data_IF_252497273918
#
_entry.id   IF_252497273918
#
_cell.length_a   1.000
_cell.length_b   1.000
_cell.length_c   1.000
_cell.angle_alpha   90.00
_cell.angle_beta   90.00
_cell.angle_gamma   90.00
#
_symmetry.space_group_name_H-M   'P 1'
#
loop_
_entity.id
_entity.type
_entity.pdbx_description
1 polymer ?
#
# COMPACT_ATOMS: atom_id res chain seq x y z
N UNK A 1 21.58 21.00 33.33
CA UNK A 1 21.76 19.65 34.09
C UNK A 1 21.04 18.29 33.59
N UNK A 2 21.80 17.16 32.88
CA UNK A 2 22.10 16.51 31.92
C UNK A 2 21.19 15.31 32.10
N UNK A 3 20.00 15.07 31.47
CA UNK A 3 19.85 13.45 31.42
C UNK A 3 20.23 13.34 30.19
N UNK A 4 20.73 12.88 29.45
CA UNK A 4 21.68 11.65 28.45
C UNK A 4 20.58 10.19 28.74
N UNK A 5 19.16 9.85 28.28
CA UNK A 5 18.87 9.05 28.21
C UNK A 5 20.13 8.13 27.25
N UNK A 6 21.20 7.53 27.63
CA UNK A 6 21.92 6.19 27.33
C UNK A 6 21.27 5.06 27.50
N UNK A 7 20.11 4.46 26.09
CA UNK A 7 20.12 3.40 26.42
C UNK A 7 21.09 2.63 25.85
N UNK A 8 21.10 1.72 26.31
CA UNK A 8 22.25 0.25 26.13
C UNK A 8 21.72 -0.49 25.10
N UNK A 9 22.17 -0.93 23.73
CA UNK A 9 21.40 -2.01 23.12
C UNK A 9 21.35 -3.11 23.73
N UNK A 10 19.94 -3.47 24.22
CA UNK A 10 20.10 -4.96 24.42
C UNK A 10 19.89 -5.50 22.62
N UNK A 11 20.11 -6.79 22.36
CA UNK A 11 20.52 -6.95 20.55
C UNK A 11 19.12 -7.28 20.41
N UNK A 12 18.97 -6.07 19.67
CA UNK A 12 17.67 -5.85 18.54
C UNK A 12 16.46 -5.43 19.16
N UNK A 13 16.83 -5.05 20.32
CA UNK A 13 15.52 -3.84 20.93
C UNK A 13 15.39 -2.30 20.26
N UNK A 14 15.31 -2.00 19.85
CA UNK A 14 14.77 -0.39 19.67
C UNK A 14 13.88 0.36 20.51
N UNK A 15 14.05 1.32 21.14
CA UNK A 15 13.44 2.02 22.15
C UNK A 15 13.08 4.02 21.25
N UNK A 16 12.07 3.84 21.12
CA UNK A 16 11.44 5.30 20.60
C UNK A 16 9.71 5.06 20.27
N UNK A 17 9.30 5.84 19.84
CA UNK A 17 7.85 5.77 19.03
C UNK A 17 7.47 7.42 18.78
N UNK A 18 7.46 7.25 16.93
CA UNK A 18 6.70 8.76 16.27
C UNK A 18 5.49 7.99 15.68
N UNK A 19 4.82 8.59 15.09
CA UNK A 19 3.83 8.57 14.53
C UNK A 19 3.72 9.87 13.60
N UNK A 20 3.36 9.13 12.08
CA UNK A 20 3.09 9.91 10.95
C UNK A 20 1.80 9.18 10.22
N UNK A 21 0.77 10.43 9.80
CA UNK A 21 -0.30 10.07 9.46
C UNK A 21 -0.44 11.36 7.91
N UNK A 22 -0.78 10.59 6.98
CA UNK A 22 -1.07 11.83 5.31
C UNK A 22 -2.71 10.77 4.96
N UNK A 23 -2.95 11.66 4.29
CA UNK A 23 -4.22 11.75 3.42
C UNK A 23 -3.46 11.54 1.69
N UNK A 24 -3.74 10.51 0.38
CA UNK A 24 -2.82 10.78 -0.14
C UNK A 24 -4.30 10.54 -1.13
N UNK A 25 -4.19 11.28 -2.17
CA UNK A 25 -5.22 11.14 -3.68
C UNK A 25 -4.53 10.16 -4.63
N UNK A 26 -5.23 9.41 -4.96
CA UNK A 26 -3.97 8.19 -5.97
C UNK A 26 -4.92 8.79 -7.18
N UNK A 27 -4.33 8.51 -7.99
CA UNK A 27 -4.97 8.85 -9.74
C UNK A 27 -6.34 8.06 -9.63
N UNK A 28 -7.31 8.98 -10.76
CA UNK A 28 -8.27 7.42 -10.88
C UNK A 28 -7.38 6.40 -12.18
N UNK A 29 -8.43 5.39 -11.93
CA UNK A 29 -7.58 4.17 -12.56
C UNK A 29 -9.62 3.57 -13.21
N UNK A 30 -8.95 2.86 -14.34
CA UNK A 30 -10.50 1.85 -15.26
C UNK A 30 -10.34 1.02 -13.68
N UNK A 31 -11.38 0.36 -14.58
CA UNK A 31 -11.73 -1.01 -13.69
C UNK A 31 -10.47 -1.80 -14.05
N UNK A 32 -9.67 -2.67 -13.46
CA UNK A 32 -8.74 -3.54 -12.75
C UNK A 32 -7.74 -3.29 -11.97
N UNK A 33 -6.69 -3.77 -11.74
CA UNK A 33 -5.75 -4.32 -11.04
C UNK A 33 -4.47 -3.49 -11.68
N UNK A 34 -4.60 -2.90 -10.48
CA UNK A 34 -3.12 -1.61 -10.55
C UNK A 34 -1.87 -1.25 -9.61
N UNK A 35 -0.79 -1.56 -10.04
CA UNK A 35 0.26 -1.14 -8.96
C UNK A 35 0.56 0.29 -8.38
N UNK A 36 0.39 0.97 -7.60
CA UNK A 36 0.45 1.84 -6.94
C UNK A 36 1.76 2.08 -5.90
N UNK A 37 2.44 0.95 -5.48
CA UNK A 37 3.69 1.33 -4.92
C UNK A 37 4.10 2.66 -4.98
N UNK A 38 4.77 3.14 -5.97
CA UNK A 38 5.47 3.75 -6.35
C UNK A 38 4.97 5.31 -5.71
N UNK A 39 3.42 5.06 -6.83
CA UNK A 39 2.83 6.57 -6.22
C UNK A 39 2.52 6.50 -4.63
N UNK A 40 2.03 5.39 -3.71
CA UNK A 40 1.90 6.03 -2.72
C UNK A 40 3.41 6.49 -1.84
N UNK A 41 4.27 5.40 -2.12
CA UNK A 41 5.81 6.11 -1.45
C UNK A 41 6.24 7.32 -2.11
N UNK A 42 6.20 7.45 -3.50
CA UNK A 42 6.33 9.22 -3.47
C UNK A 42 5.85 10.32 -2.25
N UNK A 43 4.87 10.39 -2.45
CA UNK A 43 3.52 11.02 -1.52
C UNK A 43 4.06 10.45 0.13
N UNK A 44 4.81 9.73 0.35
CA UNK A 44 5.72 9.49 1.89
C UNK A 44 7.06 9.73 2.06
N UNK A 45 7.76 10.63 1.20
CA UNK A 45 9.17 11.18 1.61
C UNK A 45 9.77 10.54 3.39
N UNK A 46 8.80 10.78 4.09
CA UNK A 46 9.37 10.39 5.46
C UNK A 46 9.07 9.18 6.12
N UNK A 47 8.56 8.56 5.46
CA UNK A 47 9.21 6.83 5.65
C UNK A 47 10.46 6.60 5.53
N UNK A 48 11.46 7.66 4.84
CA UNK A 48 13.24 7.27 4.95
C UNK A 48 13.39 7.86 6.40
N UNK A 49 12.84 8.47 6.91
CA UNK A 49 13.21 8.51 8.77
C UNK A 49 13.07 7.81 10.10
N UNK A 50 12.10 6.46 9.46
CA UNK A 50 12.33 5.64 10.47
C UNK A 50 12.95 4.00 10.57
N UNK A 51 12.90 4.26 11.24
CA UNK A 51 13.97 2.48 11.21
C UNK A 51 13.61 1.02 11.07
N UNK A 52 12.89 0.87 11.93
CA UNK A 52 11.51 0.17 11.94
C UNK A 52 10.11 0.39 12.12
N UNK A 53 9.16 -0.24 11.69
CA UNK A 53 7.85 -0.07 12.53
C UNK A 53 7.03 -0.93 11.33
N UNK A 54 5.87 -0.11 11.46
CA UNK A 54 4.65 -0.39 10.44
C UNK A 54 3.83 0.79 9.56
N UNK A 55 3.36 0.45 8.11
CA UNK A 55 3.04 1.29 7.60
C UNK A 55 1.73 0.60 7.31
N UNK A 56 0.60 1.58 7.53
CA UNK A 56 -1.15 0.84 7.56
C UNK A 56 -1.74 1.61 6.53
N UNK A 57 -1.98 0.88 5.76
CA UNK A 57 -2.88 1.90 4.42
C UNK A 57 -4.71 1.85 4.26
N UNK A 58 -5.32 2.72 4.81
CA UNK A 58 -6.70 1.96 4.45
C UNK A 58 -7.02 3.36 3.19
N UNK A 59 -8.25 2.59 2.64
CA UNK A 59 -8.69 2.65 1.94
C UNK A 59 -10.23 3.37 2.27
N UNK A 60 -10.23 4.92 1.51
CA UNK A 60 -11.82 5.42 2.53
C UNK A 60 -12.78 5.33 1.24
N UNK A 61 -12.79 4.19 0.64
CA UNK A 61 -13.74 3.65 -0.76
C UNK A 61 -14.50 2.23 -0.28
N UNK A 62 -15.58 1.78 -0.42
CA UNK A 62 -16.38 0.80 -0.15
C UNK A 62 -16.49 -0.19 -1.50
N UNK A 63 -15.84 0.52 -2.75
CA UNK A 63 -15.70 0.08 -4.20
C UNK A 63 -14.60 -0.43 -4.66
N UNK A 64 -13.36 -0.30 -3.78
CA UNK A 64 -12.69 -0.24 -4.12
C UNK A 64 -11.48 -1.07 -3.29
N UNK A 65 -10.63 -1.94 -3.59
CA UNK A 65 -9.69 -2.61 -2.23
C UNK A 65 -8.15 -2.16 -2.43
N UNK A 66 -7.79 -2.82 -1.53
CA UNK A 66 -6.33 -2.78 -1.64
C UNK A 66 -5.85 -4.39 -1.05
N UNK A 67 -4.37 -4.61 -1.92
CA UNK A 67 -4.22 -6.13 -1.95
C UNK A 67 -2.48 -5.93 -1.96
N UNK A 68 -1.79 -6.38 -1.08
CA UNK A 68 -0.04 -6.82 -1.61
C UNK A 68 0.00 -8.32 -2.45
N UNK A 69 0.39 -8.20 -3.75
CA UNK A 69 0.02 -9.39 -4.22
C UNK A 69 1.88 -8.92 -5.77
N UNK A 70 2.22 -9.26 -6.56
CA UNK A 70 2.98 -9.74 -7.75
C UNK A 70 3.70 -8.09 -8.04
N UNK A 71 4.66 -7.53 -7.95
CA UNK A 71 5.06 -6.20 -8.89
C UNK A 71 5.68 -6.64 -10.21
N UNK A 72 6.00 -7.71 -10.98
CA UNK A 72 6.40 -7.57 -11.85
C UNK A 72 5.41 -7.85 -13.24
N UNK A 73 5.43 -9.18 -13.37
CA UNK A 73 4.07 -9.29 -14.25
C UNK A 73 2.77 -8.54 -14.82
N UNK A 74 2.47 -7.76 -15.39
CA UNK A 74 1.24 -7.76 -15.43
C UNK A 74 -0.04 -8.20 -16.05
N UNK A 75 0.25 -9.53 -16.70
CA UNK A 75 -0.62 -10.15 -16.35
C UNK A 75 -1.71 -11.31 -15.56
N UNK A 76 -0.66 -11.49 -14.52
CA UNK A 76 -1.11 -11.69 -13.06
C UNK A 76 -1.90 -10.34 -12.57
N UNK A 77 -2.31 -9.36 -12.69
CA UNK A 77 -3.49 -8.39 -12.55
C UNK A 77 -4.23 -8.40 -13.79
N UNK A 78 -4.22 -8.62 -14.74
CA UNK A 78 -5.39 -9.02 -15.66
C UNK A 78 -5.61 -10.29 -15.18
N UNK A 79 -5.76 -11.48 -15.01
CA UNK A 79 -6.13 -12.96 -14.81
C UNK A 79 -6.19 -12.61 -13.12
N UNK A 80 -6.18 -11.60 -12.42
CA UNK A 80 -6.63 -11.98 -11.18
C UNK A 80 -8.24 -10.91 -11.51
N UNK A 81 -8.08 -9.64 -12.24
CA UNK A 81 -9.25 -9.14 -12.40
C UNK A 81 -10.28 -10.01 -13.28
N UNK A 82 -9.92 -11.07 -14.38
CA UNK A 82 -10.59 -11.72 -15.21
C UNK A 82 -11.38 -12.77 -13.76
N UNK A 83 -10.87 -13.23 -12.88
CA UNK A 83 -11.15 -14.20 -11.83
C UNK A 83 -12.25 -13.37 -10.85
N UNK A 84 -12.03 -12.47 -10.63
CA UNK A 84 -12.88 -11.57 -9.85
C UNK A 84 -14.49 -10.76 -10.65
N UNK A 85 -14.14 -11.37 -11.56
CA UNK A 85 -15.28 -11.06 -11.99
C UNK A 85 -15.99 -12.79 -12.60
N UNK A 86 -15.59 -13.21 -12.88
CA UNK A 86 -15.99 -15.09 -12.71
C UNK A 86 -16.52 -15.07 -11.21
N UNK A 87 -16.20 -14.74 -10.40
CA UNK A 87 -16.23 -15.24 -8.99
C UNK A 87 -17.94 -14.07 -8.77
N UNK A 88 -17.51 -12.85 -8.94
CA UNK A 88 -18.30 -12.05 -8.31
C UNK A 88 -18.85 -10.97 -10.04
N UNK A 89 -19.70 -11.72 -10.48
CA UNK A 89 -20.13 -11.31 -11.73
C UNK A 89 -21.37 -10.30 -11.65
N UNK A 90 -21.35 -9.35 -12.44
CA UNK A 90 -22.46 -8.50 -12.65
C UNK A 90 -23.67 -8.85 -13.20
N UNK A 91 -24.73 -8.45 -13.28
CA UNK A 91 -25.94 -8.95 -13.85
C UNK A 91 -27.05 -10.49 -12.38
N UNK A 92 -25.85 -10.66 -11.58
CA UNK A 92 -26.30 -11.23 -10.69
C UNK A 92 -27.86 -10.05 -10.42
N UNK A 93 -28.69 -11.05 -10.02
CA UNK A 93 -30.01 -10.33 -9.43
C UNK A 93 -29.85 -9.63 -7.91
N UNK A 94 -28.75 -8.98 -7.66
CA UNK A 94 -28.87 -8.27 -6.69
C UNK A 94 -29.66 -6.99 -6.41
N UNK A 95 -29.98 -6.67 -5.15
CA UNK A 95 -30.99 -5.76 -4.78
C UNK A 95 -30.51 -4.73 -5.09
N UNK A 96 -29.27 -4.49 -4.73
CA UNK A 96 -28.52 -2.79 -5.05
C UNK A 96 -28.25 -2.84 -6.59
N UNK A 97 -28.82 -1.74 -6.67
CA UNK A 97 -28.61 -1.63 -8.02
C UNK A 97 -28.92 -0.18 -8.64
N UNK A 98 -28.69 0.64 -7.57
CA UNK A 98 -29.21 1.77 -8.44
C UNK A 98 -28.22 2.61 -8.72
N UNK A 99 -26.88 2.16 -8.58
CA UNK A 99 -25.85 3.09 -9.19
C UNK A 99 -24.83 2.42 -10.62
N UNK A 100 -25.43 1.73 -10.98
CA UNK A 100 -25.24 1.05 -12.21
C UNK A 100 -24.46 -0.90 -11.97
N UNK A 101 -24.20 -1.59 -13.18
CA UNK A 101 -24.37 -2.86 -13.00
C UNK A 101 -23.19 -3.22 -12.27
N UNK A 102 -22.00 -2.36 -12.02
CA UNK A 102 -20.70 -2.46 -11.69
C UNK A 102 -20.76 -2.67 -10.19
N UNK A 103 -21.85 -1.20 -9.67
CA UNK A 103 -21.72 -1.53 -7.95
C UNK A 103 -21.66 -2.16 -7.00
N UNK A 104 -22.55 -3.05 -6.95
CA UNK A 104 -22.72 -3.73 -5.77
C UNK A 104 -21.94 -4.97 -5.94
N UNK A 105 -21.29 -5.67 -7.13
CA UNK A 105 -20.19 -6.76 -7.72
C UNK A 105 -19.14 -5.82 -6.79
N UNK A 106 -18.89 -4.54 -7.21
CA UNK A 106 -17.41 -3.87 -6.40
C UNK A 106 -17.55 -4.00 -4.83
N UNK A 107 -18.74 -3.62 -4.29
CA UNK A 107 -18.96 -3.88 -2.71
C UNK A 107 -18.53 -5.16 -2.11
N UNK A 108 -19.06 -5.84 -3.00
CA UNK A 108 -18.58 -8.05 -2.95
C UNK A 108 -17.18 -7.84 -2.99
N UNK A 109 -16.77 -7.50 -3.81
CA UNK A 109 -15.53 -7.93 -4.22
C UNK A 109 -14.35 -6.74 -3.13
N UNK A 110 -14.71 -5.67 -2.87
CA UNK A 110 -14.10 -4.78 -1.83
C UNK A 110 -14.06 -5.66 -0.37
N UNK A 111 -15.36 -6.16 0.05
CA UNK A 111 -15.16 -7.10 1.14
C UNK A 111 -14.70 -8.60 0.88
N UNK A 112 -14.05 -9.09 0.51
CA UNK A 112 -13.40 -10.52 -0.28
C UNK A 112 -11.80 -10.02 0.20
N UNK A 113 -11.60 -8.74 -0.83
CA UNK A 113 -10.41 -8.30 -0.81
C UNK A 113 -10.26 -7.54 0.44
N UNK A 114 -10.07 -6.83 1.11
CA UNK A 114 -10.12 -5.59 2.04
C UNK A 114 -9.76 -4.26 1.68
N UNK A 115 -9.98 -3.88 2.90
CA UNK A 115 -9.97 -2.32 2.46
C UNK A 115 -8.95 -1.60 3.17
N UNK A 116 -7.85 -2.16 3.78
CA UNK A 116 -6.33 -2.26 4.24
C UNK A 116 -5.02 -2.92 4.45
N UNK A 117 -4.40 -2.66 4.36
CA UNK A 117 -2.88 -3.08 4.11
C UNK A 117 -1.87 -2.61 5.63
N UNK A 118 -1.31 -3.79 6.11
CA UNK A 118 -0.21 -3.13 6.93
C UNK A 118 0.90 -4.26 6.82
N UNK A 119 2.01 -3.56 6.13
CA UNK A 119 3.30 -3.65 5.86
C UNK A 119 4.17 -3.42 6.69
N UNK A 120 4.99 -4.22 6.79
CA UNK A 120 6.16 -3.83 8.09
C UNK A 120 7.43 -2.54 7.08
N UNK A 121 8.15 -2.28 8.39
CA UNK A 121 9.73 -1.16 7.59
C UNK A 121 10.39 -1.45 8.40
N UNK A 122 11.48 -1.42 7.26
CA UNK A 122 12.70 -1.55 7.96
C UNK A 122 13.82 -0.79 6.86
N UNK A 123 15.11 0.10 8.03
CA UNK A 123 15.43 0.98 7.07
C UNK A 123 15.05 1.90 6.16
N UNK A 124 13.82 2.34 6.63
CA UNK A 124 13.14 3.48 5.86
C UNK A 124 12.58 3.06 4.27
N UNK A 125 12.00 2.09 4.05
CA UNK A 125 11.56 1.24 3.31
C UNK A 125 10.68 0.46 3.86
N UNK A 126 9.75 0.02 2.71
CA UNK A 126 8.81 -0.91 2.87
C UNK A 126 9.48 -2.43 3.08
N UNK A 127 9.71 -3.06 3.99
CA UNK A 127 9.86 -4.55 3.79
C UNK A 127 8.89 -5.39 3.16
N UNK A 128 9.07 -5.62 2.03
CA UNK A 128 8.40 -6.60 0.62
C UNK A 128 9.34 -7.48 0.37
N UNK A 129 8.80 -8.59 0.51
CA UNK A 129 9.31 -9.92 -0.95
C UNK A 129 9.84 -9.16 -1.82
N UNK A 130 10.89 -10.21 -2.84
CA UNK A 130 11.12 -9.25 -3.94
C UNK A 130 10.04 -9.51 -5.29
N UNK A 131 8.98 -9.83 -4.98
CA UNK A 131 8.20 -9.72 -6.15
C UNK A 131 6.54 -9.14 -5.56
N UNK A 132 7.21 -8.85 -4.07
CA UNK A 132 5.95 -7.90 -3.82
C UNK A 132 5.49 -6.49 -4.05
N UNK A 133 4.44 -5.89 -4.36
CA UNK A 133 4.00 -4.68 -4.71
C UNK A 133 1.93 -4.18 -3.82
N UNK A 134 2.17 -3.25 -3.33
CA UNK A 134 0.53 -3.07 -3.05
C UNK A 134 -0.31 -2.96 -4.61
N UNK A 135 -1.27 -3.12 -4.62
CA UNK A 135 -2.17 -2.80 -5.49
C UNK A 135 -3.54 -1.75 -5.11
N UNK A 136 -3.96 -1.29 -5.81
CA UNK A 136 -5.61 -0.52 -6.05
C UNK A 136 -5.89 -1.72 -6.76
N UNK A 137 -6.93 -2.22 -6.60
CA UNK A 137 -8.33 -2.99 -6.77
C UNK A 137 -9.35 -2.19 -7.20
N UNK A 138 -9.01 -1.76 -8.55
CA UNK A 138 -10.57 -1.16 -8.67
C UNK A 138 -11.44 -1.48 -9.39
N UNK A 139 -12.77 -1.96 -8.72
CA UNK A 139 -13.66 -2.58 -8.82
C UNK A 139 -14.86 -1.71 -10.06
N UNK A 140 -14.77 -0.56 -10.12
CA UNK A 140 -16.06 0.43 -10.55
C UNK A 140 -15.40 0.36 -12.27
N UNK A 141 -16.36 0.53 -13.20
CA UNK A 141 -15.53 1.11 -14.72
C UNK A 141 -15.46 2.70 -14.66
N UNK A 142 -15.67 2.97 -14.52
CA UNK A 142 -15.72 4.86 -14.34
C UNK A 142 -15.38 5.46 -13.09
N UNK A 143 -14.87 5.08 -12.30
CA UNK A 143 -13.85 5.35 -11.16
C UNK A 143 -13.18 6.82 -10.92
N UNK A 144 -13.66 7.80 -10.34
CA UNK A 144 -12.86 8.79 -9.79
C UNK A 144 -11.52 8.69 -9.09
N UNK A 145 -10.63 9.45 -8.74
CA UNK A 145 -9.40 9.36 -7.60
C UNK A 145 -9.96 8.97 -6.21
N UNK A 146 -9.09 8.00 -5.79
CA UNK A 146 -9.30 6.97 -4.77
C UNK A 146 -8.36 7.66 -3.63
N UNK A 147 -9.13 8.21 -2.65
CA UNK A 147 -8.72 8.63 -1.45
C UNK A 147 -8.05 7.07 -0.38
N UNK A 148 -6.65 7.42 0.19
CA UNK A 148 -6.07 6.84 1.12
C UNK A 148 -5.56 7.56 2.43
N UNK A 149 -5.34 6.47 3.72
CA UNK A 149 -5.28 7.28 4.90
C UNK A 149 -3.73 6.41 5.11
N UNK A 150 -2.58 6.63 4.57
CA UNK A 150 -1.30 6.70 5.38
C UNK A 150 -0.86 6.48 6.98
N UNK A 151 -1.04 5.56 7.61
CA UNK A 151 -0.35 5.83 8.67
C UNK A 151 0.48 5.25 8.86
N UNK A 152 2.24 5.70 9.44
CA UNK A 152 3.34 5.10 10.11
C UNK A 152 3.86 5.10 11.28
N UNK A 153 3.99 4.23 11.97
CA UNK A 153 4.04 3.90 13.43
C UNK A 153 5.42 3.20 13.49
N UNK A 154 6.28 3.23 14.26
CA UNK A 154 8.24 2.86 14.23
C UNK A 154 8.78 3.87 15.29
N UNK A 155 10.05 3.28 15.49
CA UNK A 155 11.17 3.79 15.91
C UNK A 155 11.98 4.99 14.66
N UNK A 156 12.40 6.41 14.91
CA UNK A 156 13.18 6.89 13.68
C UNK A 156 14.34 6.31 14.26
N UNK A 157 14.94 6.66 12.82
CA UNK A 157 16.98 6.23 12.73
C UNK A 157 17.31 7.27 13.76
N UNK A 158 18.48 6.41 14.13
CA UNK A 158 19.54 7.77 15.20
C UNK A 158 20.10 8.46 14.03
N UNK A 159 20.01 9.56 14.69
CA UNK A 159 20.78 10.82 13.04
C UNK A 159 22.31 10.75 13.26
N UNK A 160 22.95 9.84 13.84
CA UNK A 160 24.31 8.87 13.87
C UNK A 160 24.28 7.81 12.28
N UNK A 161 23.41 7.29 12.02
CA UNK A 161 23.16 6.13 10.89
C UNK A 161 23.12 7.16 9.11
N UNK A 162 24.21 6.44 8.53
CA UNK A 162 24.51 7.39 7.86
C UNK A 162 23.61 7.22 6.33
N UNK A 163 22.87 7.60 5.86
CA UNK A 163 21.91 7.63 4.91
C UNK A 163 22.89 6.93 3.50
N UNK A 164 22.96 5.71 3.11
CA UNK A 164 23.45 5.12 2.45
C UNK A 164 23.01 5.66 0.99
N UNK A 165 24.23 5.93 0.45
CA UNK A 165 23.75 6.75 -1.16
C UNK A 165 23.13 5.68 -2.09
N UNK A 166 21.91 6.05 -2.32
CA UNK A 166 21.46 4.71 -3.49
C UNK A 166 22.70 4.67 -4.84
N UNK A 167 23.28 3.09 -4.80
CA UNK A 167 23.92 2.98 -5.94
C UNK A 167 23.35 3.14 -6.77
N UNK A 168 23.33 3.68 -8.15
CA UNK A 168 22.67 4.06 -9.24
C UNK A 168 22.22 2.67 -9.72
N UNK A 169 21.08 2.13 -10.20
CA UNK A 169 20.91 0.69 -10.89
C UNK A 169 21.74 0.83 -12.24
N UNK A 170 22.72 -0.45 -12.19
CA UNK A 170 23.19 -0.13 -13.32
C UNK A 170 22.51 -0.78 -14.68
N UNK A 171 22.34 0.08 -15.57
CA UNK A 171 21.48 -0.42 -16.55
C UNK A 171 22.73 -1.50 -17.56
N UNK A 172 21.68 -3.16 -17.30
CA UNK A 172 22.16 -4.01 -18.43
C UNK A 172 21.01 -3.60 -19.44
N UNK A 173 21.48 -3.32 -20.47
CA UNK A 173 21.50 -3.53 -21.84
C UNK A 173 21.21 -5.24 -22.15
N UNK A 174 20.25 -5.58 -22.93
CA UNK A 174 20.43 -6.72 -23.74
C UNK A 174 19.16 -6.70 -23.93
#
# INVERSE_FOLDING_TARGET
MVTRNMACSSRGIQIGSAWFQRKIKLRPQHRGIHLVTDEILKEIPELRQFAVGLLHVQILHTSASLALNENWDPYVRDDMEMMLNKIVPEGMPYRHSCEGPDDMPAHVKACFIGSSLTVPISEGKLHLGTWQGIWLCEHRNDAGPRKIVVTINGCLRDGRTPVSPMSPMASTSS
#
